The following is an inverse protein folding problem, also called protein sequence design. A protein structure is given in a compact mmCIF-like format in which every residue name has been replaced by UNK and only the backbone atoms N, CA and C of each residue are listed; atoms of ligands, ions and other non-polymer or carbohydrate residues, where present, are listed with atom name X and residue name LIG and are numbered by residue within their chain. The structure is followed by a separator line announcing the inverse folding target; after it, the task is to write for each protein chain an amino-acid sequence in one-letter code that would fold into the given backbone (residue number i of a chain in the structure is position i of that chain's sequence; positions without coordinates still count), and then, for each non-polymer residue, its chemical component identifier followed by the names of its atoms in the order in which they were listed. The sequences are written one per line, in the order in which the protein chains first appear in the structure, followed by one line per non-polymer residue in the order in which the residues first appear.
data_IF_530332829195
#
_entry.id   IF_530332829195
#
_cell.length_a   1.000
_cell.length_b   1.000
_cell.length_c   1.000
_cell.angle_alpha   90.00
_cell.angle_beta   90.00
_cell.angle_gamma   90.00
#
_symmetry.space_group_name_H-M   'P 1'
#
loop_
_entity.id
_entity.type
_entity.pdbx_description
1 polymer ?
#
# COMPACT_ATOMS: atom_id res chain seq x y z
N UNK A 1 9.66 -26.40 -0.09
CA UNK A 1 8.81 -26.40 0.07
C UNK A 1 9.09 -25.15 1.66
N UNK A 2 9.37 -23.95 1.56
CA UNK A 2 10.03 -23.07 2.50
C UNK A 2 8.10 -22.92 3.25
N UNK A 3 8.44 -23.45 4.70
CA UNK A 3 7.05 -23.05 5.35
C UNK A 3 7.03 -21.43 5.40
N UNK A 4 6.16 -20.67 4.47
CA UNK A 4 6.19 -19.32 4.82
C UNK A 4 5.42 -18.84 6.01
N UNK A 5 5.27 -19.94 7.01
CA UNK A 5 4.31 -19.97 7.90
C UNK A 5 5.38 -19.56 9.41
N UNK A 6 5.57 -18.46 9.96
CA UNK A 6 6.34 -18.72 11.10
C UNK A 6 5.72 -18.21 11.92
N UNK A 7 5.93 -18.84 13.29
CA UNK A 7 4.81 -18.78 15.05
C UNK A 7 5.15 -17.10 15.26
N UNK A 8 5.96 -16.54 14.67
CA UNK A 8 5.38 -14.96 14.97
C UNK A 8 4.81 -14.31 13.78
N UNK A 9 4.38 -14.52 12.45
CA UNK A 9 3.35 -14.23 11.85
C UNK A 9 2.10 -14.56 12.11
N UNK A 10 2.01 -16.16 12.80
CA UNK A 10 0.46 -16.38 13.21
C UNK A 10 0.24 -15.64 14.36
N UNK A 11 1.10 -15.34 15.25
CA UNK A 11 1.27 -15.00 16.49
C UNK A 11 0.61 -12.96 16.10
N UNK A 12 1.36 -12.22 15.18
CA UNK A 12 0.90 -11.22 14.70
C UNK A 12 -0.25 -10.93 13.70
N UNK A 13 -0.55 -11.81 12.84
CA UNK A 13 -1.90 -11.85 12.42
C UNK A 13 -2.98 -11.94 13.19
N UNK A 14 -2.85 -12.83 14.29
CA UNK A 14 -3.91 -12.82 15.61
C UNK A 14 -4.69 -11.89 16.35
N UNK A 15 -3.23 -10.69 16.48
CA UNK A 15 -3.04 -9.80 17.23
C UNK A 15 -3.88 -8.73 16.45
N UNK A 16 -3.66 -8.49 14.90
CA UNK A 16 -4.14 -7.49 13.96
C UNK A 16 -5.79 -7.94 14.10
N UNK A 17 -6.03 -8.78 13.91
CA UNK A 17 -7.28 -9.83 13.97
C UNK A 17 -8.22 -9.16 15.33
N UNK A 18 -7.98 -9.47 16.60
CA UNK A 18 -8.57 -8.99 17.81
C UNK A 18 -8.36 -7.48 17.53
N UNK A 19 -7.65 -6.88 17.46
CA UNK A 19 -7.90 -5.34 17.16
C UNK A 19 -7.52 -4.33 16.14
N UNK A 20 -7.70 -4.88 15.08
CA UNK A 20 -7.29 -4.33 13.40
C UNK A 20 -7.95 -2.79 14.05
N UNK A 21 -8.07 -1.86 14.43
CA UNK A 21 -8.47 -0.42 14.59
C UNK A 21 -6.98 -0.05 15.53
N UNK A 22 -6.08 -0.84 16.40
CA UNK A 22 -4.94 -0.14 16.39
C UNK A 22 -3.65 -0.84 15.38
N UNK A 23 -3.59 -1.40 14.47
CA UNK A 23 -2.80 -1.84 13.60
C UNK A 23 -2.49 -1.09 12.28
N UNK A 24 -1.43 -1.01 12.01
CA UNK A 24 -1.00 -0.59 11.21
C UNK A 24 -1.00 -1.65 9.55
N UNK A 25 -1.61 -1.39 8.74
CA UNK A 25 -1.36 -2.47 7.37
C UNK A 25 -0.51 -0.99 6.13
N UNK A 26 0.85 -1.50 6.18
CA UNK A 26 1.71 -1.36 5.07
C UNK A 26 2.21 -2.22 4.43
N UNK A 27 1.96 -1.97 2.92
CA UNK A 27 1.59 -2.85 1.34
C UNK A 27 2.99 -2.05 0.46
N UNK A 28 3.96 -2.80 -0.04
CA UNK A 28 4.11 -2.73 -0.93
C UNK A 28 3.12 -2.83 -2.63
N UNK A 29 3.49 -1.74 -3.60
CA UNK A 29 3.24 -1.87 -5.10
C UNK A 29 3.27 -3.36 -5.94
N UNK A 30 4.76 -2.61 -6.08
CA UNK A 30 5.00 -3.42 -7.19
C UNK A 30 5.28 -5.14 -7.24
N UNK A 31 4.79 -6.09 -7.78
CA UNK A 31 4.83 -7.76 -7.26
C UNK A 31 3.85 -7.88 -5.91
N UNK A 32 3.45 -6.72 -5.68
CA UNK A 32 2.26 -7.13 -4.37
C UNK A 32 0.56 -6.79 -4.33
N UNK A 33 0.97 -5.50 -4.73
CA UNK A 33 -1.04 -4.80 -4.79
C UNK A 33 -0.96 -5.13 -6.90
N UNK A 34 -0.10 -4.96 -7.37
CA UNK A 34 0.17 -4.65 -9.20
C UNK A 34 1.12 -6.33 -9.52
N UNK A 35 0.90 -6.50 -10.62
CA UNK A 35 2.00 -7.97 -10.95
C UNK A 35 3.13 -7.28 -11.55
N UNK A 36 4.38 -7.84 -11.45
CA UNK A 36 5.41 -7.45 -12.04
C UNK A 36 5.45 -8.03 -13.66
N UNK A 37 5.40 -6.72 -14.00
CA UNK A 37 5.20 -6.63 -15.75
C UNK A 37 6.67 -6.05 -16.27
N UNK A 38 6.89 -6.30 -17.61
CA UNK A 38 8.24 -5.63 -18.31
C UNK A 38 8.04 -3.96 -18.79
N UNK A 39 6.98 -3.36 -18.75
CA UNK A 39 6.74 -2.00 -18.86
C UNK A 39 6.32 -1.15 -17.34
N UNK A 40 6.22 -0.29 -16.66
CA UNK A 40 6.03 -0.25 -15.36
C UNK A 40 4.60 0.07 -15.52
N UNK A 41 4.42 0.74 -16.90
CA UNK A 41 2.96 1.57 -16.96
C UNK A 41 1.99 0.76 -16.87
N UNK A 42 2.24 -0.61 -17.40
CA UNK A 42 1.30 -1.72 -17.45
C UNK A 42 1.24 -2.04 -15.91
N UNK A 43 1.64 -1.83 -15.06
CA UNK A 43 1.83 -2.73 -13.72
C UNK A 43 0.15 -2.06 -12.80
N UNK A 44 -1.04 -2.27 -13.64
CA UNK A 44 -2.18 -2.10 -12.88
C UNK A 44 -2.43 -3.10 -11.68
N UNK A 45 -3.01 -2.51 -10.53
CA UNK A 45 -3.47 -2.79 -9.38
C UNK A 45 -4.48 -4.50 -9.83
N UNK A 46 -3.73 -5.91 -9.22
CA UNK A 46 -4.66 -7.26 -9.67
C UNK A 46 -6.09 -6.50 -9.44
N UNK A 47 -7.16 -7.39 -9.90
CA UNK A 47 -8.95 -7.15 -10.00
C UNK A 47 -8.95 -7.48 -8.87
N UNK A 48 -9.53 -6.37 -8.33
CA UNK A 48 -10.02 -6.34 -6.53
C UNK A 48 -9.12 -5.90 -5.68
N UNK A 49 -8.27 -5.58 -6.14
CA UNK A 49 -7.07 -4.67 -5.22
C UNK A 49 -7.49 -3.58 -4.20
N UNK A 50 -8.38 -2.54 -5.20
CA UNK A 50 -8.31 -1.02 -4.49
C UNK A 50 -9.81 -1.48 -4.01
N UNK A 51 -10.57 -2.36 -4.06
CA UNK A 51 -12.14 -2.84 -3.28
C UNK A 51 -11.71 -3.33 -2.25
N UNK A 52 -10.71 -4.44 -2.01
CA UNK A 52 -10.13 -4.72 -0.75
C UNK A 52 -9.69 -3.81 0.04
N UNK A 53 -8.56 -2.93 -0.97
CA UNK A 53 -7.76 -1.39 0.22
C UNK A 53 -9.09 -0.79 0.70
N UNK A 54 -10.71 -0.53 -0.20
CA UNK A 54 -11.69 0.22 0.37
C UNK A 54 -12.14 -0.14 1.45
N UNK A 55 -12.34 -1.52 1.46
CA UNK A 55 -12.93 -2.09 2.14
C UNK A 55 -12.38 -2.43 3.61
N UNK A 56 -10.95 -2.27 3.65
CA UNK A 56 -10.61 -2.27 4.93
C UNK A 56 -10.02 -1.05 5.33
N UNK A 57 -9.53 -0.44 4.63
CA UNK A 57 -9.53 1.06 5.65
C UNK A 57 -10.02 1.67 6.48
N UNK A 58 -11.47 1.38 6.37
CA UNK A 58 -12.53 2.09 8.11
C UNK A 58 -12.04 0.76 8.95
N UNK A 59 -11.25 -0.34 8.78
CA UNK A 59 -11.23 -1.18 9.64
C UNK A 59 -9.79 -1.43 10.85
N UNK A 60 -8.88 -0.51 10.24
CA UNK A 60 -7.57 -0.47 10.38
C UNK A 60 -7.03 0.65 11.36
N UNK A 61 -6.24 1.11 11.87
CA UNK A 61 -5.82 2.36 12.40
C UNK A 61 -5.08 3.16 11.17
N UNK A 62 -4.45 1.80 10.47
CA UNK A 62 -3.99 3.01 9.43
C UNK A 62 -3.40 2.48 8.37
N UNK A 63 -3.93 2.81 7.53
CA UNK A 63 -3.58 1.47 5.38
C UNK A 63 -2.48 2.78 4.66
N UNK A 64 -0.94 2.24 4.51
CA UNK A 64 -0.57 2.72 3.66
C UNK A 64 0.29 1.91 2.95
N UNK A 65 0.41 2.16 1.92
CA UNK A 65 1.49 2.04 1.17
C UNK A 65 2.86 2.98 0.61
N UNK A 66 3.52 1.76 0.60
CA UNK A 66 4.99 2.01 0.46
C UNK A 66 6.03 1.72 -0.29
N UNK A 67 6.26 2.55 -1.30
CA UNK A 67 6.94 2.04 -2.71
C UNK A 67 8.06 3.09 -3.19
N UNK A 68 8.96 2.22 -4.27
CA UNK A 68 9.54 3.28 -5.03
C UNK A 68 8.67 4.25 -5.69
N UNK A 69 8.07 3.78 -6.24
CA UNK A 69 7.09 4.88 -7.52
C UNK A 69 7.12 5.97 -6.56
N UNK A 70 6.82 7.25 -7.64
CA UNK A 70 6.63 8.52 -7.16
C UNK A 70 5.17 8.76 -6.85
N UNK A 71 4.91 8.98 -5.57
CA UNK A 71 3.64 9.00 -5.09
C UNK A 71 2.39 9.31 -5.92
N UNK A 72 2.16 10.59 -6.12
CA UNK A 72 1.93 11.07 -7.26
C UNK A 72 0.94 9.89 -8.60
N UNK A 73 2.25 9.00 -9.13
CA UNK A 73 2.35 8.35 -10.41
C UNK A 73 1.66 6.90 -9.58
N UNK A 74 2.02 6.76 -8.51
CA UNK A 74 1.21 5.48 -8.41
C UNK A 74 -0.04 5.53 -8.04
N UNK A 75 -0.51 6.35 -7.45
CA UNK A 75 -1.85 7.51 -6.71
C UNK A 75 -2.74 7.05 -8.35
N UNK A 76 -2.06 7.71 -9.21
CA UNK A 76 -3.36 8.38 -10.18
C UNK A 76 -2.55 6.37 -11.44
N UNK A 77 -1.65 6.05 -11.41
CA UNK A 77 -1.88 4.90 -11.89
C UNK A 77 -2.47 3.63 -11.62
N UNK A 78 -2.80 3.88 -10.43
CA UNK A 78 -3.02 2.40 -9.80
C UNK A 78 -4.97 2.69 -9.16
N UNK A 79 -5.60 4.34 -9.40
CA UNK A 79 -6.89 4.92 -9.50
C UNK A 79 -7.15 4.49 -7.46
N UNK A 80 -5.47 5.12 -6.90
CA UNK A 80 -6.23 5.03 -5.32
C UNK A 80 -6.51 5.87 -4.75
N UNK A 81 -6.81 6.79 -5.77
CA UNK A 81 -7.30 8.42 -4.56
C UNK A 81 -8.37 7.91 -4.03
N UNK A 82 -9.63 7.40 -4.83
CA UNK A 82 -10.64 7.10 -4.18
C UNK A 82 -11.03 6.30 -2.39
N UNK A 83 -9.40 5.29 -2.31
CA UNK A 83 -9.13 4.55 -0.81
C UNK A 83 -9.53 6.01 -0.13
N UNK A 84 -10.43 5.23 1.10
CA UNK A 84 -10.56 6.39 2.20
C UNK A 84 -8.92 6.68 3.19
N UNK A 85 -8.37 7.69 3.64
CA UNK A 85 -7.33 7.79 4.34
C UNK A 85 -6.32 7.20 4.07
N UNK A 86 -5.66 6.84 2.51
CA UNK A 86 -4.78 6.08 2.21
C UNK A 86 -3.95 6.92 2.66
N UNK A 87 -2.37 6.39 3.09
CA UNK A 87 -1.38 7.32 2.79
C UNK A 87 -0.33 6.47 1.79
N UNK A 88 0.16 7.26 0.92
CA UNK A 88 0.96 6.81 -0.49
C UNK A 88 2.37 7.18 0.22
N UNK A 89 3.28 6.35 0.52
CA UNK A 89 4.94 6.88 0.83
C UNK A 89 5.63 6.33 -0.37
N UNK A 90 6.10 7.03 -1.02
CA UNK A 90 6.21 6.77 -2.53
C UNK A 90 7.99 7.61 -2.65
N UNK A 91 8.73 7.50 -3.42
CA UNK A 91 10.14 7.55 -3.47
C UNK A 91 10.94 6.83 -2.04
N UNK A 92 10.83 5.06 -2.02
CA UNK A 92 10.63 4.95 -0.77
C UNK A 92 10.90 5.19 0.31
N UNK A 93 9.71 6.25 0.80
CA UNK A 93 9.70 7.05 2.10
C UNK A 93 9.62 8.33 2.05
N UNK A 94 10.20 8.74 0.75
CA UNK A 94 11.13 9.98 0.05
C UNK A 94 9.76 11.43 0.35
N UNK A 95 8.13 11.01 -0.93
CA UNK A 95 7.22 11.25 -0.53
C UNK A 95 6.13 11.14 0.48
N UNK A 96 5.23 11.76 0.48
CA UNK A 96 3.71 11.08 1.00
C UNK A 96 2.94 12.29 0.32
N UNK A 97 1.97 11.50 -0.25
CA UNK A 97 0.90 11.55 -0.88
C UNK A 97 -0.34 11.40 0.06
N UNK A 98 -1.56 12.08 0.72
CA UNK A 98 -2.55 12.21 0.96
C UNK A 98 -3.97 12.81 0.92
N UNK A 99 -5.63 12.46 0.69
CA UNK A 99 -6.22 12.87 0.23
C UNK A 99 -5.78 14.50 -1.13
N UNK A 100 -5.05 13.80 -1.48
CA UNK A 100 -5.01 15.29 -2.51
C UNK A 100 -3.31 15.59 -2.40
N UNK A 101 -3.50 15.65 -1.57
CA UNK A 101 -2.43 16.23 -0.83
C UNK A 101 -0.83 15.67 -0.92
N UNK A 102 0.18 16.18 -2.15
CA UNK A 102 1.68 15.58 -2.09
C UNK A 102 2.56 16.54 -0.84
N UNK A 103 3.37 15.73 -0.50
CA UNK A 103 4.14 16.91 -0.02
C UNK A 103 5.70 15.50 0.12
N UNK A 104 7.20 16.09 0.97
CA UNK A 104 8.64 15.38 0.50
C UNK A 104 9.35 16.10 -0.62
N UNK A 105 10.05 15.60 -0.59
CA UNK A 105 11.22 15.97 -1.47
C UNK A 105 10.90 15.11 -2.95
N UNK A 106 10.91 16.27 -3.97
CA UNK A 106 10.90 15.79 -5.54
C UNK A 106 12.45 15.37 -5.88
N UNK A 107 12.45 14.05 -6.20
CA UNK A 107 13.18 13.78 -6.86
C UNK A 107 14.53 14.16 -7.63
N UNK A 108 15.31 14.98 -6.70
CA UNK A 108 17.09 15.44 -7.28
C UNK A 108 17.04 14.74 -8.76
N UNK A 109 17.24 15.84 -9.76
CA UNK A 109 17.69 15.68 -11.51
C UNK A 109 18.88 14.54 -11.24
#
# INVERSE_FOLDING_TARGET
MCDLVTPAGVTGLAALQADPGRAVVALDYDGTLAPVVDRPQDAVPAPGAVAALTALAPRVGVLALVTGRPSDVVVELGGLAGVPGLIVLGQYGAQRWRDGVLSGAAQLP
#
